data_IF_254576976520
#
_entry.id   IF_254576976520
#
_cell.length_a   1.000
_cell.length_b   1.000
_cell.length_c   1.000
_cell.angle_alpha   90.00
_cell.angle_beta   90.00
_cell.angle_gamma   90.00
#
_symmetry.space_group_name_H-M   'P 1'
#
loop_
_entity.id
_entity.type
_entity.pdbx_description
1 polymer ?
#
# COMPACT_ATOMS: atom_id res chain seq x y z
N UNK A 1 13.08 6.96 6.97
CA UNK A 1 12.22 5.79 6.30
C UNK A 1 10.95 6.63 5.79
N UNK A 2 10.99 5.82 4.71
CA UNK A 2 8.81 6.68 4.34
C UNK A 2 8.31 5.59 3.79
N UNK A 3 7.50 5.26 4.78
CA UNK A 3 5.95 4.64 4.51
C UNK A 3 5.10 5.27 3.07
N UNK A 4 4.88 4.42 2.37
CA UNK A 4 3.76 4.02 1.49
C UNK A 4 2.69 3.16 1.76
N UNK A 5 1.27 3.49 1.70
CA UNK A 5 0.43 2.09 1.58
C UNK A 5 -0.44 1.80 0.67
N UNK A 6 -0.33 0.73 -0.16
CA UNK A 6 -0.82 0.31 -1.43
C UNK A 6 -2.15 -0.61 -1.40
N UNK A 7 -3.42 0.09 -1.66
CA UNK A 7 -4.22 -0.61 -2.26
C UNK A 7 -4.02 -1.35 -3.78
N UNK A 8 -3.99 -2.98 -3.46
CA UNK A 8 -4.21 -3.42 -5.29
C UNK A 8 -5.39 -3.86 -5.44
N UNK A 9 -6.74 -3.56 -4.49
CA UNK A 9 -7.78 -3.31 -5.54
C UNK A 9 -8.11 -2.02 -5.95
N UNK A 10 -8.03 -0.85 -5.34
CA UNK A 10 -8.14 0.76 -6.11
C UNK A 10 -6.61 0.92 -6.81
N UNK A 11 -5.55 0.19 -7.00
CA UNK A 11 -4.09 0.89 -7.97
C UNK A 11 -3.92 2.26 -7.00
N UNK A 12 -3.66 2.06 -5.94
CA UNK A 12 -3.61 3.35 -5.28
C UNK A 12 -2.56 3.77 -4.26
N UNK A 13 -1.94 4.46 -3.92
CA UNK A 13 -1.39 5.11 -2.34
C UNK A 13 -1.76 5.74 -1.62
N UNK A 14 -1.72 5.35 -0.10
CA UNK A 14 -1.95 6.23 0.44
C UNK A 14 -0.64 6.80 1.82
N UNK A 15 -0.93 7.88 2.42
CA UNK A 15 -0.49 7.97 4.15
C UNK A 15 -0.63 7.24 4.97
N UNK A 16 0.19 7.04 5.79
CA UNK A 16 -0.75 5.94 7.07
C UNK A 16 -1.70 7.16 8.15
N UNK A 17 -1.45 8.36 7.69
CA UNK A 17 -2.82 9.54 8.01
C UNK A 17 -3.90 9.22 7.26
N UNK A 18 -4.10 8.93 6.55
CA UNK A 18 -4.69 8.64 5.41
C UNK A 18 -6.14 7.26 5.56
N UNK A 19 -5.37 6.33 6.34
CA UNK A 19 -5.75 5.49 6.46
C UNK A 19 -6.82 4.87 8.00
N UNK A 20 -7.93 4.27 7.50
CA UNK A 20 -8.54 3.42 8.91
C UNK A 20 -8.28 2.50 9.26
N UNK A 21 -7.62 2.42 10.13
CA UNK A 21 -7.13 0.78 10.91
C UNK A 21 -6.34 -0.04 9.77
N UNK A 22 -5.33 0.62 9.04
CA UNK A 22 -5.15 0.13 7.71
C UNK A 22 -5.59 -0.37 6.81
N UNK A 23 -7.04 0.39 6.71
CA UNK A 23 -7.66 0.09 5.45
C UNK A 23 -7.82 1.14 4.46
N UNK A 24 -7.90 0.98 3.32
CA UNK A 24 -8.49 1.36 1.76
C UNK A 24 -9.68 2.81 2.33
N UNK A 25 -9.12 4.10 2.32
CA UNK A 25 -10.42 4.29 2.93
C UNK A 25 -11.46 4.76 1.56
N UNK A 26 -11.46 4.22 0.67
CA UNK A 26 -12.51 4.14 -0.35
C UNK A 26 -13.08 2.78 -0.64
N UNK A 27 -12.24 1.46 -0.48
CA UNK A 27 -13.06 -0.13 -0.98
C UNK A 27 -12.71 -0.36 0.34
N UNK A 28 -11.92 -0.30 1.54
CA UNK A 28 -12.65 -0.78 2.84
C UNK A 28 -11.26 -2.05 2.71
N UNK A 29 -11.02 -2.52 2.14
CA UNK A 29 -9.54 -3.63 1.73
C UNK A 29 -8.82 -3.58 2.48
N UNK A 30 -7.89 -4.46 2.86
CA UNK A 30 -6.70 -4.36 3.51
C UNK A 30 -5.43 -3.87 2.67
N UNK A 31 -4.51 -2.89 3.37
CA UNK A 31 -3.74 -2.12 2.42
C UNK A 31 -2.35 -2.53 3.36
N UNK A 32 -1.21 -2.63 1.94
CA UNK A 32 0.29 -3.23 2.51
C UNK A 32 0.92 -1.95 2.65
N UNK A 33 1.82 -2.21 3.72
CA UNK A 33 2.97 -0.75 3.90
C UNK A 33 4.05 -1.45 2.72
N UNK A 34 4.39 0.03 2.32
CA UNK A 34 5.84 -0.30 1.51
C UNK A 34 6.70 0.76 1.15
N UNK A 35 8.10 0.28 1.31
CA UNK A 35 9.14 0.78 1.92
C UNK A 35 9.51 2.18 0.86
N UNK A 36 9.61 3.30 1.06
CA UNK A 36 10.16 4.50 0.00
C UNK A 36 11.20 4.86 0.05
N UNK A 37 12.30 4.82 -0.60
CA UNK A 37 13.64 5.37 -0.91
C UNK A 37 14.09 6.14 -1.86
N UNK A 38 14.37 7.36 -1.54
CA UNK A 38 14.59 8.06 -2.86
C UNK A 38 13.59 8.52 -3.28
N UNK A 39 12.37 7.95 -3.46
CA UNK A 39 11.12 8.76 -4.12
C UNK A 39 11.21 7.45 -4.89
N UNK A 40 11.25 5.90 -4.44
CA UNK A 40 10.98 4.76 -5.56
C UNK A 40 10.53 4.08 -4.20
N UNK A 41 9.43 3.61 -4.54
CA UNK A 41 8.31 2.60 -4.25
C UNK A 41 9.17 1.19 -3.99
N UNK A 42 9.41 0.55 -2.98
CA UNK A 42 10.02 -0.82 -3.14
C UNK A 42 8.96 -1.91 -3.04
N UNK A 43 8.71 -3.56 -3.38
CA UNK A 43 7.69 -4.41 -3.33
C UNK A 43 7.29 -4.39 -3.97
N UNK A 44 6.71 -3.55 -4.82
CA UNK A 44 5.63 -3.55 -6.39
C UNK A 44 5.79 -5.08 -6.76
N UNK A 45 6.58 -5.78 -6.80
CA UNK A 45 6.75 -6.85 -7.43
C UNK A 45 5.87 -7.98 -6.62
N UNK A 46 5.40 -8.17 -5.58
CA UNK A 46 5.15 -9.36 -4.54
C UNK A 46 3.09 -9.06 -4.94
N UNK A 47 2.83 -8.37 -5.08
CA UNK A 47 0.98 -7.68 -4.88
C UNK A 47 0.42 -8.65 -5.97
N UNK A 48 1.27 -8.97 -7.20
CA UNK A 48 0.63 -9.31 -8.43
C UNK A 48 0.96 -11.15 -8.16
N UNK A 49 0.99 -11.38 -6.89
CA UNK A 49 1.06 -13.23 -6.88
C UNK A 49 1.39 -13.20 -5.43
N UNK A 50 0.39 -13.17 -4.77
CA UNK A 50 0.12 -13.55 -3.24
C UNK A 50 -1.30 -14.26 -2.95
N UNK A 51 -1.60 -15.32 -4.04
CA UNK A 51 -2.58 -16.37 -4.17
C UNK A 51 -1.84 -17.32 -4.07
N UNK A 52 -1.44 -17.78 -2.61
CA UNK A 52 -0.94 -19.04 -2.44
C UNK A 52 -1.35 -19.69 -1.52
#
# INVERSE_FOLDING_TARGET
>A
MALAYYCANCILYFREADLTEGRCPDCGNQVKPRVVIGGVVLGAEEDANSDQ
#
